data_IF_662038909065
#
_entry.id   IF_662038909065
#
_cell.length_a   1.000
_cell.length_b   1.000
_cell.length_c   1.000
_cell.angle_alpha   90.00
_cell.angle_beta   90.00
_cell.angle_gamma   90.00
#
_symmetry.space_group_name_H-M   'P 1'
#
loop_
_entity.id
_entity.type
_entity.pdbx_description
1 polymer ?
#
# COMPACT_ATOMS: atom_id res chain seq x y z
N UNK A 1 -9.71 55.82 -31.76
CA UNK A 1 -9.66 54.65 -32.28
C UNK A 1 -10.10 53.10 -31.35
N UNK A 2 -11.14 52.95 -32.37
CA UNK A 2 -11.87 51.48 -31.56
C UNK A 2 -10.90 50.24 -30.76
N UNK A 3 -11.40 49.92 -30.37
CA UNK A 3 -10.42 49.03 -29.61
C UNK A 3 -10.03 47.57 -30.18
N UNK A 4 -11.15 47.36 -31.32
CA UNK A 4 -10.78 46.29 -32.40
C UNK A 4 -9.73 47.09 -33.45
N UNK A 5 -9.61 48.14 -33.63
CA UNK A 5 -8.27 48.67 -34.58
C UNK A 5 -6.93 48.45 -33.62
N UNK A 6 -7.32 48.85 -32.63
CA UNK A 6 -5.75 48.77 -31.53
C UNK A 6 -5.27 47.32 -31.64
N UNK A 7 -6.23 46.48 -31.75
CA UNK A 7 -5.88 44.48 -31.55
C UNK A 7 -5.22 44.05 -32.75
N UNK A 8 -6.30 44.79 -33.97
CA UNK A 8 -5.74 44.53 -35.46
C UNK A 8 -4.31 45.03 -35.50
N UNK A 9 -3.97 46.24 -35.54
CA UNK A 9 -2.42 46.72 -35.47
C UNK A 9 -1.28 46.14 -34.78
N UNK A 10 -1.80 45.78 -33.43
CA UNK A 10 -1.03 45.16 -32.53
C UNK A 10 -0.44 43.64 -33.03
N UNK A 11 -1.59 43.13 -33.69
CA UNK A 11 -1.37 41.69 -34.24
C UNK A 11 -0.63 41.98 -35.63
N UNK A 12 -0.52 42.92 -36.48
CA UNK A 12 0.03 43.13 -37.90
C UNK A 12 1.22 43.40 -37.57
N UNK A 13 1.86 44.32 -36.63
CA UNK A 13 2.81 44.50 -36.11
C UNK A 13 4.06 43.61 -35.01
N UNK A 14 3.14 42.62 -34.31
CA UNK A 14 3.96 41.02 -34.03
C UNK A 14 3.84 40.08 -35.13
N UNK A 15 3.30 40.36 -36.41
CA UNK A 15 3.83 39.64 -37.51
C UNK A 15 4.77 39.71 -38.16
N UNK A 16 4.90 41.45 -38.53
CA UNK A 16 5.72 41.67 -39.17
C UNK A 16 7.24 42.11 -38.33
N UNK A 17 7.17 42.27 -36.59
CA UNK A 17 8.36 41.82 -36.13
C UNK A 17 9.02 40.29 -35.81
N UNK A 18 7.84 39.14 -36.08
CA UNK A 18 8.10 37.97 -36.58
C UNK A 18 8.72 37.72 -37.92
N UNK A 19 8.64 38.46 -38.73
CA UNK A 19 9.14 37.79 -40.49
C UNK A 19 10.30 38.88 -40.15
N UNK A 20 10.73 39.91 -39.19
CA UNK A 20 11.97 40.49 -39.47
C UNK A 20 13.25 39.57 -39.48
N UNK A 21 12.88 39.09 -37.79
CA UNK A 21 13.63 37.98 -37.06
C UNK A 21 14.24 37.08 -37.77
N UNK A 22 13.36 36.07 -38.49
CA UNK A 22 13.23 35.47 -39.86
C UNK A 22 13.96 35.47 -41.18
N UNK A 23 14.52 36.97 -41.36
CA UNK A 23 15.05 37.53 -42.40
C UNK A 23 16.47 37.31 -42.03
N UNK A 24 16.92 38.04 -40.52
CA UNK A 24 18.29 37.94 -39.94
C UNK A 24 18.88 36.62 -39.46
N UNK A 25 18.02 35.76 -39.11
CA UNK A 25 18.88 34.63 -38.93
C UNK A 25 19.44 34.00 -40.43
N UNK A 26 18.61 34.35 -41.49
CA UNK A 26 19.17 33.43 -42.45
C UNK A 26 20.51 34.51 -43.34
N UNK A 27 20.44 35.83 -43.09
CA UNK A 27 21.90 36.11 -43.28
C UNK A 27 23.50 35.87 -42.70
N UNK A 28 23.20 35.22 -41.39
CA UNK A 28 24.00 34.72 -40.75
C UNK A 28 24.28 33.38 -41.41
N UNK A 29 23.58 32.20 -41.65
CA UNK A 29 23.80 30.72 -42.24
C UNK A 29 23.87 31.52 -43.89
N UNK A 30 24.15 32.36 -44.55
CA UNK A 30 24.55 32.14 -45.64
C UNK A 30 26.09 32.94 -45.73
N UNK A 31 27.21 33.27 -45.00
CA UNK A 31 28.48 33.40 -45.55
C UNK A 31 29.14 32.25 -45.31
N UNK A 32 29.89 31.94 -46.49
CA UNK A 32 30.17 30.70 -47.04
C UNK A 32 32.01 30.94 -47.68
N UNK A 33 32.28 31.90 -47.27
CA UNK A 33 33.85 31.94 -47.75
C UNK A 33 35.17 31.54 -46.34
N UNK A 34 35.84 30.83 -46.58
CA UNK A 34 36.93 30.56 -46.02
C UNK A 34 36.47 30.25 -44.80
N UNK A 35 35.19 28.89 -44.38
CA UNK A 35 34.64 28.07 -43.25
C UNK A 35 35.58 26.80 -42.58
N UNK A 36 35.60 26.96 -41.43
CA UNK A 36 36.83 25.60 -41.21
C UNK A 36 35.52 24.45 -41.82
N UNK A 37 36.35 23.01 -41.28
CA UNK A 37 35.00 22.03 -41.59
C UNK A 37 34.09 21.62 -40.19
N UNK A 38 34.62 22.56 -39.24
CA UNK A 38 33.40 22.57 -38.05
C UNK A 38 32.55 23.41 -38.03
N UNK A 39 33.08 24.17 -38.52
CA UNK A 39 31.78 25.51 -38.90
C UNK A 39 30.67 25.55 -39.59
N UNK A 40 31.50 24.64 -40.42
CA UNK A 40 30.24 24.10 -41.55
C UNK A 40 29.41 22.92 -40.98
N UNK A 41 29.97 21.75 -40.13
CA UNK A 41 28.93 21.11 -39.86
C UNK A 41 28.01 21.51 -38.64
N UNK A 42 28.52 22.69 -38.06
CA UNK A 42 27.63 23.28 -37.14
C UNK A 42 26.62 24.08 -37.79
N UNK A 43 27.08 24.43 -38.78
CA UNK A 43 26.15 25.41 -39.79
C UNK A 43 24.70 23.91 -39.92
N UNK A 44 25.22 22.93 -40.51
CA UNK A 44 24.51 21.72 -41.17
C UNK A 44 23.09 21.63 -39.82
N UNK A 45 23.93 21.82 -38.12
CA UNK A 45 23.27 21.10 -37.63
C UNK A 45 22.11 22.41 -36.78
N UNK A 46 22.48 23.44 -37.17
CA UNK A 46 21.68 25.03 -37.33
C UNK A 46 20.60 24.72 -37.97
N UNK A 47 21.02 24.38 -39.34
CA UNK A 47 19.63 24.36 -40.14
C UNK A 47 19.05 23.35 -40.23
N UNK A 48 19.55 21.83 -39.31
CA UNK A 48 18.50 20.73 -39.23
C UNK A 48 17.51 21.53 -37.89
N UNK A 49 18.18 22.12 -36.95
CA UNK A 49 17.62 22.52 -35.71
C UNK A 49 16.55 23.50 -36.01
N UNK A 50 16.69 24.14 -36.71
CA UNK A 50 15.63 24.60 -37.50
C UNK A 50 14.46 24.43 -38.08
N UNK A 51 15.15 23.33 -39.52
CA UNK A 51 13.69 22.57 -39.46
C UNK A 51 13.25 21.98 -38.35
N UNK A 52 13.52 21.58 -37.47
CA UNK A 52 13.18 20.64 -36.54
C UNK A 52 12.48 21.46 -35.62
N UNK A 53 11.91 22.74 -35.26
CA UNK A 53 11.06 23.85 -34.71
C UNK A 53 10.33 24.01 -35.75
N UNK A 54 10.60 24.31 -36.86
CA UNK A 54 9.45 23.99 -38.07
C UNK A 54 8.23 23.12 -38.08
N UNK A 55 9.10 21.96 -38.10
CA UNK A 55 8.51 20.74 -37.72
C UNK A 55 7.15 20.71 -36.61
N UNK A 56 7.80 20.89 -35.55
CA UNK A 56 7.56 21.22 -34.37
C UNK A 56 6.37 22.66 -34.17
N UNK A 57 6.73 23.68 -34.85
CA UNK A 57 5.50 24.63 -35.15
C UNK A 57 4.24 24.08 -35.97
N UNK A 58 4.50 23.39 -36.98
CA UNK A 58 3.67 23.08 -38.00
C UNK A 58 2.65 21.79 -36.85
N UNK A 59 3.36 21.16 -36.32
CA UNK A 59 2.37 20.18 -35.21
C UNK A 59 1.66 20.60 -34.04
N UNK A 60 1.81 22.11 -34.01
CA UNK A 60 0.96 23.02 -32.82
C UNK A 60 1.65 22.73 -31.87
N UNK A 61 3.00 22.04 -31.81
CA UNK A 61 3.34 22.42 -29.97
C UNK A 61 3.78 24.04 -29.96
N UNK A 62 3.87 24.34 -28.71
CA UNK A 62 4.99 25.64 -28.51
C UNK A 62 6.39 25.55 -28.48
N UNK A 63 6.94 25.95 -29.08
CA UNK A 63 8.11 26.07 -29.83
C UNK A 63 9.35 27.10 -28.71
N UNK A 64 8.91 27.59 -27.38
CA UNK A 64 9.54 28.55 -27.03
C UNK A 64 10.88 28.45 -26.62
N UNK A 65 11.16 27.56 -25.92
CA UNK A 65 12.58 27.00 -25.29
C UNK A 65 13.36 26.63 -26.20
N UNK A 66 12.76 25.93 -27.78
CA UNK A 66 13.32 25.56 -28.50
C UNK A 66 14.02 26.33 -29.24
N UNK A 67 13.23 27.64 -29.70
CA UNK A 67 13.75 28.86 -29.96
C UNK A 67 14.64 29.46 -29.46
N UNK A 68 14.42 29.37 -27.78
CA UNK A 68 15.34 29.97 -27.26
C UNK A 68 16.76 29.22 -27.07
N UNK A 69 17.08 28.40 -27.45
CA UNK A 69 17.99 27.21 -27.69
C UNK A 69 18.74 27.50 -28.48
N UNK A 70 17.52 27.59 -29.90
CA UNK A 70 18.29 28.21 -31.11
C UNK A 70 19.09 29.54 -30.99
N UNK A 71 18.18 30.74 -30.08
CA UNK A 71 19.16 32.03 -30.61
C UNK A 71 20.00 31.72 -29.71
N UNK A 72 20.51 31.18 -28.76
CA UNK A 72 21.76 30.89 -28.14
C UNK A 72 22.40 30.41 -29.04
N UNK A 73 21.99 29.06 -29.30
CA UNK A 73 23.25 28.73 -30.68
C UNK A 73 23.73 29.59 -31.72
N UNK A 74 22.98 29.86 -32.41
CA UNK A 74 23.18 31.25 -32.94
C UNK A 74 23.97 32.05 -32.78
N UNK A 75 24.24 32.84 -31.99
CA UNK A 75 24.95 33.69 -31.04
C UNK A 75 26.42 33.10 -30.78
N UNK A 76 26.55 31.90 -30.74
CA UNK A 76 27.26 31.41 -30.61
C UNK A 76 28.34 30.97 -31.62
N UNK A 77 27.61 30.94 -32.51
CA UNK A 77 27.93 30.57 -33.78
C UNK A 77 28.40 31.78 -34.31
N UNK A 78 27.61 33.06 -34.31
CA UNK A 78 28.31 33.84 -35.11
C UNK A 78 29.93 34.31 -34.22
N UNK A 79 29.85 34.18 -32.90
CA UNK A 79 31.08 34.74 -31.80
C UNK A 79 31.86 33.93 -32.53
N UNK A 80 31.97 32.36 -33.09
CA UNK A 80 33.10 31.43 -33.34
C UNK A 80 33.19 31.97 -34.46
N UNK A 81 32.66 32.15 -36.07
CA UNK A 81 33.10 32.75 -36.93
C UNK A 81 33.46 33.84 -36.79
N UNK A 82 33.08 34.93 -36.05
CA UNK A 82 33.82 36.06 -35.73
C UNK A 82 35.45 35.63 -35.54
N UNK A 83 35.42 34.58 -34.67
CA UNK A 83 37.10 34.45 -34.06
C UNK A 83 37.73 33.94 -35.24
N UNK A 84 37.24 33.04 -36.61
CA UNK A 84 37.87 32.28 -37.26
C UNK A 84 38.14 33.59 -38.43
N UNK A 85 37.29 34.28 -38.20
CA UNK A 85 37.98 35.70 -39.32
C UNK A 85 39.02 36.15 -38.80
N UNK A 86 39.28 36.43 -37.55
CA UNK A 86 40.72 36.87 -37.43
C UNK A 86 42.03 35.95 -37.00
N UNK A 87 41.86 34.57 -37.97
CA UNK A 87 42.89 33.95 -38.10
C UNK A 87 42.73 32.95 -36.39
N UNK A 88 42.06 33.08 -35.80
CA UNK A 88 42.29 31.75 -34.83
C UNK A 88 40.88 30.54 -34.78
N UNK A 89 41.70 29.49 -34.29
CA UNK A 89 40.60 28.52 -34.46
C UNK A 89 39.48 28.74 -33.96
N UNK A 90 38.30 28.53 -33.97
CA UNK A 90 36.68 28.15 -33.73
C UNK A 90 36.64 27.44 -32.79
N UNK A 91 35.95 27.11 -31.73
CA UNK A 91 35.47 25.85 -31.44
C UNK A 91 33.56 26.05 -31.13
N UNK A 92 32.97 24.56 -31.83
CA UNK A 92 31.85 24.60 -32.01
C UNK A 92 31.18 23.55 -31.59
N UNK A 93 31.90 23.12 -30.57
CA UNK A 93 31.21 22.04 -29.47
C UNK A 93 29.52 22.43 -29.11
N UNK A 94 29.72 23.34 -28.28
CA UNK A 94 28.59 24.04 -27.43
C UNK A 94 27.65 24.26 -29.03
N UNK A 95 27.74 24.66 -30.00
CA UNK A 95 26.72 24.73 -30.73
C UNK A 95 26.09 23.30 -31.43
N UNK A 96 26.92 22.45 -31.59
CA UNK A 96 26.26 21.29 -31.94
C UNK A 96 25.74 20.64 -30.59
N UNK A 97 25.84 20.44 -29.64
CA UNK A 97 25.10 20.02 -28.36
C UNK A 97 23.88 20.74 -28.03
N UNK A 98 23.66 22.28 -28.67
CA UNK A 98 22.53 22.94 -28.36
C UNK A 98 21.52 22.42 -29.22
N UNK A 99 22.10 22.21 -31.13
CA UNK A 99 21.06 21.49 -32.01
C UNK A 99 20.60 20.64 -31.65
N UNK A 100 21.23 19.50 -30.76
CA UNK A 100 20.75 18.20 -30.12
C UNK A 100 20.09 18.16 -29.09
N UNK A 101 20.27 19.04 -28.35
CA UNK A 101 19.25 19.58 -27.00
C UNK A 101 17.57 19.91 -27.83
N UNK A 102 17.28 20.82 -28.81
CA UNK A 102 16.30 20.91 -29.63
C UNK A 102 15.95 19.68 -30.34
N UNK A 103 16.66 19.02 -30.35
CA UNK A 103 16.04 17.63 -31.47
C UNK A 103 15.58 16.41 -30.02
N UNK A 104 15.83 16.61 -28.77
CA UNK A 104 15.42 15.75 -27.80
C UNK A 104 14.60 16.87 -27.23
N UNK A 105 14.29 17.63 -27.71
CA UNK A 105 12.99 18.65 -26.93
C UNK A 105 12.03 18.45 -27.98
N UNK A 106 12.30 18.31 -29.49
CA UNK A 106 11.36 17.53 -30.07
C UNK A 106 10.76 16.12 -29.75
N UNK A 107 11.90 15.59 -29.69
CA UNK A 107 11.54 13.68 -29.61
C UNK A 107 10.92 13.54 -28.42
N UNK A 108 11.00 14.24 -27.23
CA UNK A 108 10.11 14.17 -25.63
C UNK A 108 8.47 15.11 -26.35
N UNK A 109 8.68 15.98 -26.73
CA UNK A 109 7.09 16.39 -27.05
C UNK A 109 6.33 15.43 -27.75
N UNK A 110 6.80 14.90 -29.14
CA UNK A 110 5.94 13.96 -29.61
C UNK A 110 5.77 12.90 -28.89
N UNK A 111 6.65 12.22 -28.00
CA UNK A 111 6.70 11.06 -26.96
C UNK A 111 5.10 11.63 -26.11
N UNK A 112 5.48 12.41 -25.55
CA UNK A 112 4.69 12.84 -24.83
C UNK A 112 3.35 13.45 -24.77
N UNK A 113 2.94 13.63 -26.18
CA UNK A 113 1.94 13.70 -26.72
C UNK A 113 0.81 12.25 -27.27
N UNK A 114 1.92 11.32 -27.55
CA UNK A 114 1.29 9.97 -27.98
C UNK A 114 0.77 9.36 -26.93
N UNK A 115 1.97 9.33 -25.41
CA UNK A 115 1.73 9.49 -24.06
C UNK A 115 0.19 9.58 -23.60
N UNK A 116 0.25 10.99 -23.60
CA UNK A 116 -1.46 11.84 -23.76
C UNK A 116 -2.55 11.03 -24.17
N UNK A 117 -2.33 10.99 -25.61
CA UNK A 117 -3.44 10.36 -26.58
C UNK A 117 -3.78 8.73 -25.76
N UNK A 118 -2.80 8.02 -25.44
CA UNK A 118 -3.12 6.48 -24.79
C UNK A 118 -3.67 6.67 -23.56
N UNK A 119 -2.87 7.52 -22.47
CA UNK A 119 -3.83 7.56 -21.62
C UNK A 119 -5.12 8.15 -21.61
N UNK A 120 -4.99 9.41 -22.38
CA UNK A 120 -6.52 9.34 -22.08
C UNK A 120 -7.61 8.54 -22.85
N UNK A 121 -6.91 7.55 -23.65
CA UNK A 121 -8.25 6.80 -23.80
C UNK A 121 -8.15 5.32 -23.07
N UNK A 122 -6.81 4.72 -22.37
CA UNK A 122 -6.87 4.26 -21.36
C UNK A 122 -7.74 4.36 -19.80
N UNK A 123 -7.69 6.16 -19.63
CA UNK A 123 -8.64 6.23 -18.82
C UNK A 123 -10.25 6.28 -18.86
N UNK A 124 -10.51 6.62 -20.25
CA UNK A 124 -12.08 6.63 -20.79
C UNK A 124 -12.77 5.21 -20.96
N UNK A 125 -11.74 3.83 -21.74
CA UNK A 125 -12.07 2.90 -21.28
C UNK A 125 -12.29 2.23 -19.99
N UNK A 126 -11.81 2.88 -19.07
CA UNK A 126 -12.11 2.29 -17.68
C UNK A 126 -12.89 3.22 -16.58
N UNK A 127 -13.23 4.31 -17.07
CA UNK A 127 -14.56 5.37 -16.66
C UNK A 127 -15.78 4.43 -16.38
N UNK A 128 -15.94 3.40 -16.57
CA UNK A 128 -17.25 2.64 -16.51
C UNK A 128 -16.91 1.73 -15.36
N UNK A 129 -15.66 1.41 -15.46
CA UNK A 129 -15.40 0.12 -14.37
C UNK A 129 -14.86 0.38 -13.09
N UNK A 130 -14.11 1.82 -13.01
CA UNK A 130 -12.95 2.04 -11.40
C UNK A 130 -13.42 3.62 -11.71
N UNK A 131 -13.30 3.87 -10.16
CA UNK A 131 -13.21 5.62 -9.78
C UNK A 131 -12.05 5.94 -10.16
N UNK A 132 -12.39 6.98 -11.45
CA UNK A 132 -10.96 7.49 -12.48
C UNK A 132 -10.94 8.48 -11.60
N UNK A 133 -11.21 9.47 -11.10
CA UNK A 133 -11.28 11.02 -10.51
C UNK A 133 -9.47 11.19 -10.12
N UNK A 134 -8.87 10.27 -9.56
CA UNK A 134 -7.63 10.79 -9.68
C UNK A 134 -6.66 10.34 -10.96
N UNK A 135 -6.50 9.21 -11.50
CA UNK A 135 -6.46 9.27 -12.96
C UNK A 135 -6.37 10.58 -13.50
N UNK A 136 -7.39 10.94 -13.73
CA UNK A 136 -8.21 11.89 -15.04
C UNK A 136 -7.07 13.34 -14.03
N UNK A 137 -7.23 13.60 -13.09
CA UNK A 137 -6.42 14.35 -12.29
C UNK A 137 -4.87 14.67 -12.42
N UNK A 138 -4.66 13.79 -12.71
CA UNK A 138 -3.13 13.30 -13.07
C UNK A 138 -2.70 13.66 -14.31
N UNK A 139 -3.94 13.13 -15.38
CA UNK A 139 -3.68 13.44 -17.05
C UNK A 139 -4.37 14.92 -16.78
N UNK A 140 -4.50 16.18 -16.28
CA UNK A 140 -4.86 17.35 -16.35
C UNK A 140 -3.97 17.88 -15.73
N UNK A 141 -2.73 17.65 -14.59
CA UNK A 141 -1.93 18.21 -14.45
C UNK A 141 -0.74 17.81 -15.64
N UNK A 142 -0.57 16.68 -16.14
CA UNK A 142 0.68 16.33 -16.89
C UNK A 142 0.14 17.09 -18.44
N UNK A 143 -1.10 17.55 -18.95
CA UNK A 143 -1.51 18.24 -20.02
C UNK A 143 -1.15 20.16 -19.83
N UNK A 144 -0.70 20.26 -18.72
CA UNK A 144 -0.27 21.90 -18.11
C UNK A 144 0.85 21.90 -17.73
N UNK A 145 2.05 20.50 -17.69
CA UNK A 145 3.05 20.53 -17.57
C UNK A 145 3.61 20.43 -19.32
N UNK A 146 2.86 19.32 -20.05
CA UNK A 146 2.89 19.31 -21.47
C UNK A 146 3.09 20.77 -22.33
N UNK A 147 1.93 21.44 -22.13
CA UNK A 147 1.62 23.29 -22.37
C UNK A 147 2.75 23.78 -21.83
N UNK A 148 3.32 23.74 -20.97
CA UNK A 148 4.21 24.66 -19.96
C UNK A 148 5.97 24.30 -20.70
N UNK A 149 5.94 23.28 -21.81
CA UNK A 149 7.31 22.45 -22.25
C UNK A 149 8.10 22.16 -20.69
N UNK A 150 7.50 21.70 -19.63
CA UNK A 150 7.99 21.02 -19.04
C UNK A 150 8.09 19.28 -18.99
N UNK A 151 8.54 18.84 -20.39
CA UNK A 151 8.26 17.33 -20.55
C UNK A 151 8.61 16.26 -19.71
N UNK A 152 9.93 16.95 -18.84
CA UNK A 152 10.14 15.50 -17.81
C UNK A 152 8.86 15.52 -17.06
N UNK A 153 8.56 16.86 -16.42
CA UNK A 153 7.17 16.61 -15.42
C UNK A 153 6.19 15.74 -16.26
N UNK A 154 5.79 16.15 -17.23
CA UNK A 154 5.12 15.19 -17.58
C UNK A 154 4.43 14.03 -18.33
N UNK A 155 6.07 13.57 -18.12
CA UNK A 155 6.36 11.97 -18.01
C UNK A 155 6.04 11.67 -17.27
N UNK A 156 6.67 12.43 -16.05
CA UNK A 156 6.49 11.74 -14.59
C UNK A 156 4.79 11.88 -14.08
N UNK A 157 4.16 12.35 -14.19
CA UNK A 157 2.54 12.88 -14.31
C UNK A 157 2.00 11.36 -15.09
N UNK A 158 2.21 11.56 -16.20
CA UNK A 158 1.72 10.21 -16.90
C UNK A 158 2.00 8.64 -16.27
N UNK A 159 3.65 8.40 -16.03
CA UNK A 159 3.06 7.41 -15.09
C UNK A 159 2.81 7.07 -14.23
N UNK A 160 2.58 8.29 -13.15
CA UNK A 160 1.97 8.50 -12.09
C UNK A 160 0.64 7.98 -12.47
N UNK A 161 -0.54 8.37 -12.92
CA UNK A 161 -1.66 7.97 -13.72
C UNK A 161 -1.71 6.92 -14.26
N UNK A 162 -0.75 6.54 -14.97
CA UNK A 162 -0.91 4.42 -14.75
C UNK A 162 -0.54 3.57 -13.61
N UNK A 163 0.21 4.22 -13.07
CA UNK A 163 0.13 3.39 -11.40
C UNK A 163 -1.21 3.40 -10.80
N UNK A 164 -1.64 4.44 -10.73
CA UNK A 164 -2.86 4.80 -9.90
C UNK A 164 -4.02 4.01 -10.98
N UNK A 165 -4.17 3.93 -11.65
CA UNK A 165 -4.74 3.01 -13.03
C UNK A 165 -4.88 1.70 -12.43
N UNK A 166 -3.57 1.08 -12.48
CA UNK A 166 -3.02 -0.34 -12.21
C UNK A 166 -3.16 -0.75 -10.71
N UNK A 167 -3.23 0.07 -9.57
CA UNK A 167 -3.77 -0.21 -8.23
C UNK A 167 -5.47 -0.30 -8.52
N UNK A 168 -6.26 0.88 -8.82
CA UNK A 168 -7.50 0.77 -9.10
C UNK A 168 -8.05 -0.90 -9.16
N UNK A 169 -6.95 -1.29 -10.61
CA UNK A 169 -7.75 -2.16 -11.27
C UNK A 169 -7.17 -3.36 -10.26
N UNK A 170 -5.96 -3.45 -9.77
CA UNK A 170 -6.09 -4.58 -8.51
C UNK A 170 -6.72 -4.63 -7.46
N UNK A 171 -6.93 -3.28 -6.88
CA UNK A 171 -8.09 -3.54 -5.52
C UNK A 171 -9.62 -4.13 -6.56
N UNK A 172 -10.34 -3.62 -7.69
CA UNK A 172 -11.13 -4.47 -7.40
C UNK A 172 -10.91 -5.94 -8.25
N UNK A 173 -9.61 -6.29 -8.78
CA UNK A 173 -9.60 -7.53 -9.13
C UNK A 173 -9.70 -8.16 -7.59
N UNK A 174 -8.86 -7.87 -6.42
CA UNK A 174 -8.84 -8.71 -4.94
C UNK A 174 -10.34 -8.38 -4.70
N UNK A 175 -11.04 -7.55 -4.86
CA UNK A 175 -12.65 -7.36 -4.20
C UNK A 175 -13.59 -8.36 -4.93
N UNK A 176 -13.63 -8.70 -6.26
CA UNK A 176 -14.18 -9.60 -7.45
C UNK A 176 -13.58 -11.45 -6.68
N UNK A 177 -12.47 -11.44 -6.63
CA UNK A 177 -11.64 -12.64 -6.23
C UNK A 177 -12.63 -13.22 -4.83
N UNK A 178 -12.27 -11.83 -3.68
CA UNK A 178 -12.80 -12.26 -2.16
C UNK A 178 -14.46 -12.02 -2.44
N UNK A 179 -15.37 -12.11 -2.83
CA UNK A 179 -16.73 -11.46 -3.45
C UNK A 179 -17.04 -13.32 -3.85
N UNK A 180 -16.30 -13.59 -5.04
CA UNK A 180 -16.61 -14.85 -5.92
C UNK A 180 -16.08 -16.21 -4.86
N UNK A 181 -15.23 -15.81 -4.31
CA UNK A 181 -15.01 -16.97 -2.98
C UNK A 181 -15.74 -17.11 -2.05
N UNK A 182 -16.52 -15.85 -1.35
CA UNK A 182 -17.08 -15.66 -0.68
C UNK A 182 -18.85 -16.76 -1.09
N UNK A 183 -18.92 -16.47 -2.48
CA UNK A 183 -20.37 -16.88 -3.42
C UNK A 183 -20.20 -18.53 -3.13
N UNK A 184 -18.48 -18.92 -3.76
CA UNK A 184 -18.28 -20.19 -3.60
C UNK A 184 -18.66 -21.24 -1.88
N UNK A 185 -17.90 -20.13 -1.42
CA UNK A 185 -18.10 -21.10 0.06
C UNK A 185 -19.64 -20.93 0.53
N UNK A 186 -20.39 -20.43 0.33
CA UNK A 186 -21.63 -20.01 0.64
C UNK A 186 -22.57 -21.33 -0.12
N UNK A 187 -22.08 -21.48 -1.24
CA UNK A 187 -22.88 -22.76 -2.05
C UNK A 187 -22.68 -23.49 -1.57
N UNK A 188 -21.25 -23.95 -0.97
CA UNK A 188 -21.06 -25.13 -0.28
C UNK A 188 -21.45 -25.21 0.82
N UNK A 189 -21.84 -24.10 1.20
CA UNK A 189 -22.18 -24.29 2.93
C UNK A 189 -23.56 -24.58 2.42
N UNK A 190 -24.72 -23.93 1.56
CA UNK A 190 -25.64 -24.81 1.48
C UNK A 190 -25.55 -26.02 0.69
N UNK A 191 -24.83 -26.35 0.63
CA UNK A 191 -24.82 -28.01 -0.44
C UNK A 191 -24.79 -28.51 1.02
N UNK A 192 -23.69 -28.66 1.87
CA UNK A 192 -23.12 -29.62 3.29
C UNK A 192 -23.90 -29.16 4.37
N UNK A 193 -25.61 -28.28 3.99
CA UNK A 193 -26.00 -27.51 5.56
C UNK A 193 -26.27 -29.14 6.28
N UNK A 194 -27.00 -30.15 5.72
CA UNK A 194 -27.01 -31.46 5.96
C UNK A 194 -25.87 -31.82 7.14
N UNK A 195 -24.97 -32.17 6.66
CA UNK A 195 -23.78 -32.71 6.90
C UNK A 195 -23.62 -32.13 8.40
N UNK A 196 -23.66 -30.52 7.87
CA UNK A 196 -23.07 -29.36 9.50
C UNK A 196 -23.99 -29.87 10.06
N UNK A 197 -25.22 -29.81 10.30
CA UNK A 197 -26.38 -30.11 11.23
C UNK A 197 -25.59 -31.53 12.13
N UNK A 198 -26.03 -32.61 11.43
CA UNK A 198 -25.34 -33.55 11.68
C UNK A 198 -24.06 -33.71 12.64
N UNK A 199 -23.18 -32.97 11.94
CA UNK A 199 -21.70 -32.66 12.67
C UNK A 199 -22.37 -32.02 14.06
N UNK A 200 -22.94 -30.90 14.26
CA UNK A 200 -23.18 -30.24 15.59
C UNK A 200 -24.01 -30.92 16.54
N UNK A 201 -25.07 -32.26 15.77
CA UNK A 201 -25.56 -32.75 16.95
C UNK A 201 -24.62 -33.58 17.70
N UNK A 202 -23.45 -34.50 16.60
CA UNK A 202 -22.56 -35.16 17.40
C UNK A 202 -21.82 -34.31 18.64
N UNK A 203 -21.61 -33.14 18.19
CA UNK A 203 -20.65 -32.49 18.93
C UNK A 203 -21.55 -31.84 20.53
N UNK A 204 -22.87 -31.77 20.03
CA UNK A 204 -23.52 -31.33 21.30
C UNK A 204 -23.71 -32.37 21.84
N UNK A 205 -23.68 -33.65 21.39
CA UNK A 205 -23.84 -35.11 22.58
C UNK A 205 -22.27 -35.26 22.57
N UNK A 206 -21.31 -35.02 22.34
CA UNK A 206 -20.07 -35.09 22.85
C UNK A 206 -19.79 -34.05 24.23
N UNK A 207 -20.16 -32.70 24.19
CA UNK A 207 -19.75 -31.82 24.80
C UNK A 207 -21.12 -32.28 25.79
N UNK A 208 -22.58 -33.02 25.92
CA UNK A 208 -23.43 -33.45 26.62
C UNK A 208 -22.75 -34.20 27.48
N UNK A 209 -22.38 -35.10 26.89
CA UNK A 209 -21.99 -36.35 28.08
C UNK A 209 -20.29 -35.94 28.51
N UNK A 210 -19.51 -35.02 27.97
CA UNK A 210 -17.96 -34.95 28.33
C UNK A 210 -18.27 -34.02 29.75
N UNK A 211 -19.26 -33.07 29.48
CA UNK A 211 -19.55 -32.20 31.03
C UNK A 211 -19.70 -32.74 32.29
N UNK A 212 -20.47 -33.76 31.75
CA UNK A 212 -20.74 -34.75 33.13
C UNK A 212 -19.94 -34.95 33.60
N UNK A 213 -18.67 -36.10 32.68
CA UNK A 213 -18.00 -36.89 33.11
C UNK A 213 -16.81 -36.09 33.79
N UNK A 214 -16.74 -34.88 33.52
CA UNK A 214 -15.78 -33.74 33.97
C UNK A 214 -15.69 -33.43 35.25
N UNK A 215 -17.49 -33.53 35.41
CA UNK A 215 -17.82 -32.73 36.80
C UNK A 215 -17.46 -33.59 37.93
N UNK A 216 -18.04 -34.63 37.64
CA UNK A 216 -17.92 -36.31 38.13
C UNK A 216 -16.97 -36.23 38.69
N UNK A 217 -15.70 -36.21 37.85
CA UNK A 217 -14.20 -36.22 38.39
C UNK A 217 -13.73 -35.19 38.83
N UNK A 218 -13.60 -33.63 38.68
CA UNK A 218 -13.56 -32.76 39.20
C UNK A 218 -14.04 -32.96 41.24
N UNK A 219 -15.15 -33.55 41.51
CA UNK A 219 -15.84 -33.52 42.61
C UNK A 219 -15.20 -34.37 43.13
N UNK A 220 -14.75 -35.86 42.62
CA UNK A 220 -14.41 -36.89 43.67
C UNK A 220 -12.48 -36.19 43.52
N UNK A 221 -11.81 -35.62 42.90
CA UNK A 221 -10.62 -35.01 42.90
C UNK A 221 -11.23 -34.07 44.18
N UNK A 222 -11.80 -33.43 44.98
CA UNK A 222 -11.70 -32.22 45.72
C UNK A 222 -12.46 -32.90 46.53
N UNK A 223 -12.93 -34.40 47.16
CA UNK A 223 -13.07 -34.82 48.01
C UNK A 223 -12.18 -35.78 48.25
N UNK A 224 -11.64 -36.54 47.41
CA UNK A 224 -10.15 -36.70 48.18
C UNK A 224 -9.10 -36.08 47.95
N UNK A 225 -9.14 -34.81 47.99
CA UNK A 225 -8.21 -34.00 48.32
C UNK A 225 -8.53 -33.31 49.96
N UNK A 226 -10.01 -33.22 50.59
CA UNK A 226 -10.52 -33.01 51.55
C UNK A 226 -10.03 -34.01 52.56
N UNK A 227 -10.04 -35.65 52.19
CA UNK A 227 -10.28 -36.78 52.83
C UNK A 227 -8.37 -36.73 53.08
N UNK A 228 -7.51 -36.65 52.12
CA UNK A 228 -6.16 -36.68 52.23
C UNK A 228 -5.89 -35.31 53.45
N UNK A 229 -6.71 -34.12 53.66
CA UNK A 229 -6.36 -32.72 54.42
C UNK A 229 -6.87 -33.24 55.59
N UNK A 230 -8.22 -33.71 55.70
CA UNK A 230 -8.31 -34.60 57.06
C UNK A 230 -6.50 -35.48 57.70
N UNK A 231 -6.60 -36.65 57.06
CA UNK A 231 -5.54 -37.49 57.78
C UNK A 231 -4.59 -36.89 57.50
N UNK A 232 -3.79 -35.69 57.28
CA UNK A 232 -2.73 -35.38 57.33
C UNK A 232 -3.17 -34.04 58.57
N UNK A 233 -4.03 -33.65 58.97
CA UNK A 233 -4.74 -33.17 59.80
C UNK A 233 -4.32 -34.18 61.45
N UNK A 234 -4.88 -35.15 61.40
CA UNK A 234 -4.88 -36.50 62.21
C UNK A 234 -3.89 -36.79 63.17
N UNK A 235 -3.33 -37.02 61.67
CA UNK A 235 -1.56 -37.21 61.91
C UNK A 235 -0.72 -35.85 62.90
N UNK A 236 -1.16 -34.59 62.51
CA UNK A 236 -0.51 -33.46 63.46
C UNK A 236 -1.18 -33.35 64.76
N UNK A 237 -1.92 -33.67 65.24
CA UNK A 237 -2.91 -34.12 66.30
C UNK A 237 -2.12 -34.97 66.69
N UNK A 238 -2.18 -36.26 66.17
CA UNK A 238 -0.98 -37.63 67.05
C UNK A 238 0.23 -37.19 67.42
N UNK A 239 0.74 -36.24 67.09
CA UNK A 239 2.36 -35.67 66.94
C UNK A 239 2.21 -34.52 67.61
N UNK A 240 1.38 -33.55 67.73
CA UNK A 240 1.02 -32.56 68.98
C UNK A 240 0.99 -33.49 70.05
N UNK A 241 0.06 -34.52 70.27
CA UNK A 241 -0.15 -35.21 71.57
C UNK A 241 0.70 -36.07 72.23
N UNK A 242 1.63 -36.45 71.23
CA UNK A 242 2.96 -37.15 71.30
C UNK A 242 4.21 -36.24 72.19
N UNK A 243 4.32 -34.61 71.39
CA UNK A 243 5.18 -33.79 71.28
C UNK A 243 4.69 -33.03 72.74
N UNK A 244 3.58 -33.48 73.46
CA UNK A 244 3.30 -32.83 75.10
C UNK A 244 3.67 -33.83 75.86
N UNK A 245 2.58 -35.10 75.81
CA UNK A 245 2.74 -35.72 76.50
C UNK A 245 3.89 -36.69 76.95
N UNK A 246 4.75 -36.86 75.93
CA UNK A 246 5.89 -37.75 76.05
C UNK A 246 7.10 -37.07 75.82
N UNK A 247 7.12 -36.19 75.31
CA UNK A 247 7.92 -35.32 75.16
C UNK A 247 8.23 -34.25 75.62
N UNK A 248 7.49 -33.73 76.27
CA UNK A 248 7.56 -32.35 77.31
C UNK A 248 8.11 -31.06 76.37
N UNK A 249 7.93 -31.05 74.61
CA UNK A 249 8.21 -29.96 74.05
C UNK A 249 7.42 -29.04 74.15
N UNK A 250 6.51 -29.31 74.53
CA UNK A 250 4.88 -28.20 74.03
C UNK A 250 4.79 -27.53 75.39
N UNK A 251 4.32 -26.26 75.52
CA UNK A 251 3.66 -25.53 76.81
C UNK A 251 1.99 -26.02 76.72
N UNK A 252 1.42 -26.24 77.46
CA UNK A 252 -0.21 -26.68 77.85
C UNK A 252 -1.21 -25.56 77.00
N UNK A 253 -0.49 -24.43 77.21
CA UNK A 253 -1.51 -23.66 76.00
C UNK A 253 -1.43 -23.57 75.05
N UNK A 254 -0.16 -23.84 74.41
CA UNK A 254 0.46 -24.15 73.17
C UNK A 254 -0.57 -25.40 72.14
N UNK A 255 -0.90 -26.54 73.16
CA UNK A 255 -1.48 -27.88 73.22
C UNK A 255 -2.69 -27.31 72.62
N UNK A 256 -3.45 -26.97 73.83
CA UNK A 256 -5.13 -26.92 73.65
C UNK A 256 -5.36 -25.79 72.32
N UNK A 257 -4.47 -24.59 72.24
CA UNK A 257 -4.47 -23.70 71.39
C UNK A 257 -4.47 -24.88 69.81
N UNK A 258 -3.11 -25.34 69.63
CA UNK A 258 -3.45 -26.67 68.25
C UNK A 258 -4.36 -27.78 68.43
N UNK A 259 -4.48 -28.21 69.35
CA UNK A 259 -6.02 -29.18 69.71
C UNK A 259 -6.87 -28.56 68.72
N UNK A 260 -7.63 -27.55 70.17
CA UNK A 260 -8.39 -26.40 69.39
C UNK A 260 -8.79 -26.29 68.09
N UNK A 261 -7.73 -25.61 67.26
CA UNK A 261 -7.65 -25.12 66.01
C UNK A 261 -7.79 -26.78 65.19
N UNK A 262 -7.18 -27.66 65.17
CA UNK A 262 -7.11 -29.16 64.31
C UNK A 262 -8.63 -29.42 64.26
N UNK A 263 -9.21 -29.65 65.66
CA UNK A 263 -10.68 -29.97 65.42
C UNK A 263 -11.55 -29.14 65.20
N UNK A 264 -11.34 -27.96 64.70
CA UNK A 264 -12.06 -26.65 64.31
C UNK A 264 -11.81 -27.28 62.28
N UNK A 265 -10.71 -27.51 62.03
CA UNK A 265 -10.19 -27.56 60.42
C UNK A 265 -11.04 -29.19 60.18
N UNK A 266 -11.22 -30.05 61.07
CA UNK A 266 -11.55 -31.32 60.89
C UNK A 266 -13.25 -31.48 60.84
N UNK A 267 -13.90 -30.52 61.93
CA UNK A 267 -15.19 -29.84 61.33
C UNK A 267 -15.22 -29.65 60.50
N UNK A 268 -14.92 -28.29 60.09
CA UNK A 268 -15.66 -27.80 58.54
C UNK A 268 -15.54 -29.04 57.20
N UNK A 269 -14.10 -29.96 57.12
CA UNK A 269 -13.72 -30.73 56.04
C UNK A 269 -15.04 -31.54 56.56
N UNK A 270 -15.04 -32.43 57.84
CA UNK A 270 -16.60 -33.38 57.87
C UNK A 270 -17.46 -32.75 57.59
N UNK A 271 -18.06 -31.44 57.54
CA UNK A 271 -19.25 -30.66 56.82
C UNK A 271 -19.51 -30.83 55.29
N UNK A 272 -18.22 -30.36 54.80
CA UNK A 272 -17.96 -30.09 53.23
C UNK A 272 -18.09 -31.49 53.04
N UNK A 273 -17.35 -32.51 53.26
CA UNK A 273 -17.35 -33.68 52.29
C UNK A 273 -18.94 -34.58 52.23
N UNK A 274 -19.97 -34.44 53.05
CA UNK A 274 -21.41 -34.66 52.97
C UNK A 274 -21.58 -33.88 51.70
N UNK A 275 -21.73 -32.39 51.68
CA UNK A 275 -22.25 -31.60 50.83
C UNK A 275 -22.11 -31.92 49.32
N UNK A 276 -20.47 -32.07 49.46
CA UNK A 276 -20.00 -32.69 48.33
C UNK A 276 -20.64 -33.83 47.59
N UNK A 277 -20.31 -35.12 48.68
CA UNK A 277 -21.10 -36.31 47.66
C UNK A 277 -22.67 -36.26 47.15
N UNK A 278 -23.39 -35.29 47.86
CA UNK A 278 -24.87 -35.25 47.78
C UNK A 278 -24.44 -34.51 46.76
N UNK A 279 -23.77 -33.64 46.35
CA UNK A 279 -23.60 -32.59 44.99
C UNK A 279 -23.20 -33.84 44.09
N UNK A 280 -22.54 -34.84 44.17
CA UNK A 280 -22.09 -35.95 43.28
C UNK A 280 -23.48 -36.68 43.24
N UNK A 281 -24.11 -37.37 43.42
CA UNK A 281 -25.81 -37.64 43.64
C UNK A 281 -26.97 -36.85 42.99
N UNK A 282 -27.04 -36.08 43.41
CA UNK A 282 -28.24 -34.66 42.75
C UNK A 282 -27.46 -34.76 41.23
N UNK A 283 -26.43 -34.69 41.12
CA UNK A 283 -26.06 -34.55 39.36
C UNK A 283 -26.05 -35.70 38.58
N UNK A 284 -26.07 -36.90 39.46
CA UNK A 284 -25.98 -38.54 38.94
C UNK A 284 -27.68 -39.09 38.92
N UNK A 285 -28.56 -38.56 39.57
CA UNK A 285 -29.57 -39.10 39.50
C UNK A 285 -30.70 -38.54 38.06
N UNK A 286 -29.84 -37.19 37.67
CA UNK A 286 -30.49 -36.48 36.14
C UNK A 286 -30.25 -37.23 35.36
N UNK A 287 -29.84 -38.45 34.98
CA UNK A 287 -29.49 -39.75 33.92
C UNK A 287 -29.71 -40.99 33.79
N UNK A 288 -30.81 -41.11 32.86
CA UNK A 288 -31.26 -42.42 33.03
C UNK A 288 -30.59 -43.38 33.32
N UNK A 289 -30.48 -44.55 34.43
CA UNK A 289 -29.70 -45.13 35.29
C UNK A 289 -29.88 -46.33 33.86
N UNK A 290 -28.35 -46.67 33.46
CA UNK A 290 -27.94 -47.42 32.26
C UNK A 290 -28.29 -49.30 33.34
N UNK A 291 -29.02 -49.67 32.82
CA UNK A 291 -29.28 -51.34 33.29
C UNK A 291 -28.95 -51.86 32.21
N UNK A 292 -27.60 -51.61 32.59
CA UNK A 292 -26.94 -52.62 31.78
C UNK A 292 -27.79 -54.18 32.11
N UNK A 293 -29.01 -54.80 31.20
CA UNK A 293 -29.55 -56.32 31.52
C UNK A 293 -27.70 -56.97 31.37
N UNK A 294 -27.46 -57.33 32.14
CA UNK A 294 -26.62 -58.92 32.10
C UNK A 294 -27.53 -60.29 31.59
N UNK A 295 -27.04 -60.37 30.37
CA UNK A 295 -27.15 -61.88 29.77
C UNK A 295 -26.17 -62.86 30.31
#
# INVERSE_FOLDING_TARGET
>A
MSNDKMIVLAALLALVAVQISFAQDNDILEQTQNLSSEALSARSSLLEARSIIEEMENAGFSTARAQDTFQTALVLYEGQISIEAQGKTGNYADIVDKAAEIEDIRNRAFAIQDGLVVLKQAIEDKKKLIDIAEPQRLYEEALIEFKSERYENAEQKIDESYKSINELERAKSRTGVLIEASKTLSQRLIEAWKEILVAIAIISLVVFVGQNFLYRKLIDTKIRMLELEKKTIEGLVQKTQNDYYNKGKLSEISYHIKIKKYGELIRDINRRLPLLREAKEKKGNLLPSRKIKKR
#
